data_IF_627412567422
#
_entry.id   IF_627412567422
#
_cell.length_a   1.000
_cell.length_b   1.000
_cell.length_c   1.000
_cell.angle_alpha   90.00
_cell.angle_beta   90.00
_cell.angle_gamma   90.00
#
_symmetry.space_group_name_H-M   'P 1'
#
loop_
_entity.id
_entity.type
_entity.pdbx_description
1 polymer ?
#
# COMPACT_ATOMS: atom_id res chain seq x y z
N UNK A 1 -11.59 4.70 -13.98
CA UNK A 1 -12.22 5.58 -15.33
C UNK A 1 -11.39 5.61 -16.16
N UNK A 2 -10.35 7.01 -15.82
CA UNK A 2 -9.16 7.02 -16.72
C UNK A 2 -8.29 5.85 -17.48
N UNK A 3 -7.38 5.27 -16.41
CA UNK A 3 -6.87 4.37 -16.46
C UNK A 3 -7.14 3.29 -17.06
N UNK A 4 -8.73 2.81 -17.06
CA UNK A 4 -9.06 1.75 -17.63
C UNK A 4 -9.37 2.26 -19.25
N UNK A 5 -9.89 3.50 -19.55
CA UNK A 5 -9.82 4.24 -20.53
C UNK A 5 -8.21 3.71 -22.11
N UNK A 6 -7.88 4.22 -21.15
CA UNK A 6 -6.38 4.03 -21.36
C UNK A 6 -5.82 2.63 -22.14
N UNK A 7 -6.34 1.53 -20.99
CA UNK A 7 -6.06 -0.02 -21.40
C UNK A 7 -6.92 -0.09 -22.17
N UNK A 8 -8.02 0.23 -22.33
CA UNK A 8 -9.39 0.06 -23.48
C UNK A 8 -8.53 0.87 -25.22
N UNK A 9 -7.97 2.02 -25.37
CA UNK A 9 -7.74 2.47 -26.15
C UNK A 9 -6.70 2.02 -27.35
N UNK A 10 -5.88 1.13 -25.84
CA UNK A 10 -4.30 0.47 -26.47
C UNK A 10 -4.53 -0.87 -26.56
N UNK A 11 -5.74 -1.50 -26.26
CA UNK A 11 -6.09 -3.12 -26.13
C UNK A 11 -4.85 -3.57 -25.61
N UNK A 12 -4.75 -3.28 -24.00
CA UNK A 12 -4.06 -3.88 -22.63
C UNK A 12 -4.62 -4.57 -22.34
N UNK A 13 -4.81 -5.50 -21.63
CA UNK A 13 -5.19 -6.45 -20.23
C UNK A 13 -5.25 -4.90 -19.22
N UNK A 14 -7.10 -5.82 -18.82
CA UNK A 14 -7.10 -4.83 -17.66
C UNK A 14 -6.36 -4.49 -15.95
N UNK A 15 -6.09 -5.78 -16.24
CA UNK A 15 -4.99 -5.36 -14.89
C UNK A 15 -3.50 -4.75 -15.24
N UNK A 16 -3.00 -4.26 -16.62
CA UNK A 16 -2.38 -3.13 -16.52
C UNK A 16 -2.39 -1.36 -15.56
N UNK A 17 -3.94 -1.49 -15.75
CA UNK A 17 -4.21 -0.28 -15.00
C UNK A 17 -3.78 -0.12 -13.42
N UNK A 18 -3.87 -1.53 -12.80
CA UNK A 18 -3.24 -1.74 -11.43
C UNK A 18 -1.40 -1.14 -11.28
N UNK A 19 -1.23 -2.18 -12.67
CA UNK A 19 0.34 -1.78 -12.59
C UNK A 19 0.81 0.43 -13.18
N UNK A 20 0.45 0.47 -13.74
CA UNK A 20 0.49 1.90 -14.26
C UNK A 20 0.27 2.71 -12.65
N UNK A 21 -0.93 2.40 -12.17
CA UNK A 21 -1.55 2.68 -10.80
C UNK A 21 -0.35 3.12 -9.56
N UNK A 22 0.22 1.79 -9.39
CA UNK A 22 1.13 1.14 -8.51
C UNK A 22 2.23 1.70 -8.65
N UNK A 23 2.86 2.21 -10.24
CA UNK A 23 4.01 2.54 -10.21
C UNK A 23 3.73 4.12 -10.30
N UNK A 24 2.79 4.58 -10.82
CA UNK A 24 3.00 6.25 -10.29
C UNK A 24 2.76 6.11 -8.21
N UNK A 25 2.18 5.59 -7.86
CA UNK A 25 2.03 5.43 -6.50
C UNK A 25 3.53 5.18 -5.39
N UNK A 26 4.09 4.59 -6.47
CA UNK A 26 5.68 4.01 -5.57
C UNK A 26 6.31 5.05 -5.33
N UNK A 27 6.33 6.83 -6.24
CA UNK A 27 6.91 7.83 -5.72
C UNK A 27 6.29 8.29 -4.88
N UNK A 28 5.26 8.05 -4.15
CA UNK A 28 4.53 9.03 -3.29
C UNK A 28 4.51 7.90 -1.71
N UNK A 29 5.04 6.72 -2.03
CA UNK A 29 5.65 5.48 -0.66
C UNK A 29 6.54 5.73 -0.52
N UNK A 30 7.56 6.07 -1.41
CA UNK A 30 9.14 6.43 -1.32
C UNK A 30 9.28 7.79 -0.57
N UNK A 31 8.36 8.90 -0.85
CA UNK A 31 8.32 10.28 -0.11
C UNK A 31 8.05 9.87 1.64
N UNK A 32 6.91 8.85 1.74
CA UNK A 32 6.53 8.65 2.68
C UNK A 32 7.64 7.89 3.87
N UNK A 33 8.08 6.87 3.15
CA UNK A 33 9.29 5.85 3.80
C UNK A 33 10.39 7.02 4.02
N UNK A 34 11.21 8.04 3.27
CA UNK A 34 12.02 9.17 3.35
C UNK A 34 11.50 9.98 4.46
N UNK A 35 10.40 10.38 4.89
CA UNK A 35 9.87 11.24 5.63
C UNK A 35 9.75 10.44 6.94
N UNK A 36 9.33 8.86 7.28
CA UNK A 36 9.28 8.65 8.56
C UNK A 36 10.60 8.31 8.79
N UNK A 37 11.62 7.88 7.95
CA UNK A 37 12.85 7.24 8.15
C UNK A 37 13.65 8.74 8.93
N UNK A 38 13.32 9.92 8.53
CA UNK A 38 13.69 11.14 9.12
C UNK A 38 13.24 11.52 10.56
N UNK A 39 11.82 11.37 10.87
CA UNK A 39 11.20 11.39 11.69
C UNK A 39 11.86 10.22 13.25
N UNK A 40 12.45 8.96 12.68
CA UNK A 40 13.12 8.53 12.87
C UNK A 40 12.37 7.56 14.34
N UNK A 41 11.07 7.31 14.20
CA UNK A 41 10.20 6.44 14.41
C UNK A 41 9.83 5.20 14.64
N UNK A 42 9.35 3.93 15.49
CA UNK A 42 9.12 2.68 14.80
C UNK A 42 7.68 3.18 14.93
N UNK A 43 6.52 2.03 14.19
CA UNK A 43 5.60 2.22 14.46
C UNK A 43 5.54 0.61 15.17
N UNK A 44 4.79 1.00 16.43
CA UNK A 44 4.78 -0.29 17.40
C UNK A 44 3.25 -0.13 17.67
N UNK A 45 2.29 -0.93 16.83
CA UNK A 45 1.20 -1.33 17.68
C UNK A 45 0.88 -1.89 19.17
N UNK A 46 0.40 -1.81 19.33
CA UNK A 46 0.04 -3.03 20.29
C UNK A 46 -1.27 -3.91 20.33
N UNK A 47 -1.51 -4.99 20.27
CA UNK A 47 -2.89 -6.14 20.39
C UNK A 47 -2.99 -6.28 22.11
N UNK A 48 -4.38 -5.89 22.51
CA UNK A 48 -4.67 -6.84 23.79
C UNK A 48 -5.38 -8.17 23.31
N UNK A 49 -4.61 -8.83 24.01
CA UNK A 49 -5.08 -10.55 24.04
C UNK A 49 -6.46 -10.35 25.01
N UNK A 50 -7.59 -10.84 24.44
CA UNK A 50 -9.10 -10.96 24.86
C UNK A 50 -9.47 -12.60 24.71
N UNK A 51 -8.29 -13.55 24.78
CA UNK A 51 -9.09 -14.71 25.11
C UNK A 51 -8.90 -15.65 26.49
N UNK A 52 -9.22 -16.55 26.45
CA UNK A 52 -8.77 -17.36 28.04
C UNK A 52 -7.60 -17.51 28.27
N UNK A 53 -7.58 -16.75 29.56
CA UNK A 53 -6.12 -17.75 30.05
C UNK A 53 -5.62 -18.83 30.24
N UNK A 54 -4.92 -19.34 29.88
CA UNK A 54 -4.87 -21.05 29.65
C UNK A 54 -5.11 -21.85 31.34
N UNK A 55 -5.91 -22.67 31.57
CA UNK A 55 -5.96 -23.71 32.57
C UNK A 55 -4.92 -23.88 33.20
N UNK A 56 -4.46 -24.48 34.24
CA UNK A 56 -3.79 -24.80 35.20
C UNK A 56 -2.75 -26.02 34.60
#
# INVERSE_FOLDING_TARGET
GLLAAICYVHGLPGAHALVMFAAARLTGWLAHALEQQALGTLIRPRARYTGLAPGR
#
